data_IF_130296199490
#
_entry.id   IF_130296199490
#
_cell.length_a   1.000
_cell.length_b   1.000
_cell.length_c   1.000
_cell.angle_alpha   90.00
_cell.angle_beta   90.00
_cell.angle_gamma   90.00
#
_symmetry.space_group_name_H-M   'P 1'
#
loop_
_entity.id
_entity.type
_entity.pdbx_description
1 polymer ?
#
# COMPACT_ATOMS: atom_id res chain seq x y z
N UNK A 1 -6.77 -2.63 -5.54
CA UNK A 1 -7.21 -2.94 -4.35
C UNK A 1 -7.49 -4.06 -4.07
N UNK A 2 -7.50 -5.30 -3.04
CA UNK A 2 -7.74 -6.24 -2.55
C UNK A 2 -8.24 -6.62 -1.44
N UNK A 3 -9.26 -6.98 -0.95
CA UNK A 3 -9.77 -7.10 0.38
C UNK A 3 -9.73 -8.52 0.59
N UNK A 4 -9.16 -9.31 1.38
CA UNK A 4 -9.12 -10.66 1.66
C UNK A 4 -9.65 -11.11 2.78
N UNK A 5 -10.01 -10.18 4.05
CA UNK A 5 -10.51 -10.23 4.95
C UNK A 5 -11.48 -9.51 5.60
N UNK A 6 -12.12 -9.95 6.54
CA UNK A 6 -12.94 -8.80 7.35
C UNK A 6 -11.89 -8.05 8.14
N UNK A 7 -12.57 -6.88 8.91
CA UNK A 7 -11.35 -5.99 9.86
C UNK A 7 -12.26 -4.86 10.72
N UNK A 8 -11.72 -4.58 11.37
CA UNK A 8 -12.51 -3.63 12.42
C UNK A 8 -11.55 -2.70 12.71
N UNK A 9 -12.19 -1.38 11.97
CA UNK A 9 -11.76 -0.41 11.08
C UNK A 9 -11.21 0.46 13.02
N UNK A 10 -12.08 0.28 13.78
CA UNK A 10 -11.59 0.63 15.51
C UNK A 10 -10.20 0.11 16.13
N UNK A 11 -9.71 -1.00 15.35
CA UNK A 11 -8.44 -1.00 16.20
C UNK A 11 -7.01 -0.96 15.06
N UNK A 12 -6.05 -1.08 15.48
CA UNK A 12 -4.87 -0.76 14.92
C UNK A 12 -4.75 -2.07 13.46
N UNK A 13 -4.59 -1.06 12.72
CA UNK A 13 -3.80 -1.36 11.09
C UNK A 13 -2.34 -0.99 10.53
N UNK A 14 -1.58 -2.03 10.56
CA UNK A 14 0.04 -1.48 10.11
C UNK A 14 -0.34 -1.29 8.80
N UNK A 15 -0.10 -0.65 8.11
CA UNK A 15 -0.05 0.00 6.59
C UNK A 15 1.21 -0.15 6.19
N UNK A 16 2.12 -1.65 5.78
CA UNK A 16 3.15 -1.64 5.45
C UNK A 16 3.13 -1.57 3.36
N UNK A 17 4.62 -0.34 3.08
CA UNK A 17 4.40 0.23 1.96
C UNK A 17 5.84 0.10 1.64
N UNK A 18 5.96 -0.32 0.05
CA UNK A 18 7.48 -0.39 -0.85
C UNK A 18 7.11 0.31 -1.63
N UNK A 19 7.93 0.88 -2.32
CA UNK A 19 8.31 1.47 -3.89
C UNK A 19 9.34 0.45 -4.82
N UNK A 20 8.34 -0.27 -5.41
CA UNK A 20 9.47 -1.55 -6.26
C UNK A 20 10.22 -0.89 -7.34
N UNK A 21 9.23 0.22 -8.01
CA UNK A 21 10.38 0.72 -9.62
C UNK A 21 10.22 2.19 -9.35
N UNK A 22 11.02 2.97 -10.16
CA UNK A 22 10.49 4.57 -10.31
C UNK A 22 10.68 4.46 -11.55
N UNK A 23 10.52 5.05 -12.57
CA UNK A 23 11.03 5.43 -14.21
C UNK A 23 10.08 5.84 -15.14
N UNK A 24 10.57 6.71 -15.88
CA UNK A 24 9.93 7.57 -17.20
C UNK A 24 8.91 8.03 -16.23
N UNK A 25 9.23 9.34 -14.87
CA UNK A 25 8.15 10.14 -14.70
C UNK A 25 7.16 9.41 -14.12
N UNK A 26 7.23 8.04 -13.48
CA UNK A 26 6.19 7.92 -12.66
C UNK A 26 6.72 6.69 -11.64
N UNK A 27 6.23 6.43 -10.38
CA UNK A 27 6.58 5.75 -9.18
C UNK A 27 5.53 4.54 -8.83
N UNK A 28 5.89 3.47 -8.87
CA UNK A 28 5.18 2.16 -8.40
C UNK A 28 5.41 1.68 -7.25
N UNK A 29 3.93 1.33 -6.40
CA UNK A 29 3.97 1.24 -5.09
C UNK A 29 2.92 -0.01 -4.92
N UNK A 30 3.28 -1.02 -3.88
CA UNK A 30 2.54 -1.62 -3.18
C UNK A 30 2.18 -1.55 -2.11
N UNK A 31 1.18 -1.79 -1.17
CA UNK A 31 0.78 -1.65 0.21
C UNK A 31 0.03 -3.13 0.66
N UNK A 32 -0.01 -3.30 1.53
CA UNK A 32 -0.63 -4.41 2.61
C UNK A 32 -0.80 -3.84 4.05
N UNK A 33 -2.18 -4.44 4.34
CA UNK A 33 -2.70 -3.95 5.84
C UNK A 33 -2.61 -5.11 6.29
N UNK A 34 -1.98 -5.09 7.72
CA UNK A 34 -2.09 -6.16 8.49
C UNK A 34 -2.83 -6.07 10.12
N UNK A 35 -3.43 -6.21 10.75
CA UNK A 35 -3.82 -6.23 12.01
C UNK A 35 -2.50 -6.66 12.92
N UNK A 36 -2.83 -5.86 14.03
CA UNK A 36 -1.81 -6.18 15.18
C UNK A 36 -1.39 -7.65 15.88
N UNK A 37 -2.22 -8.54 15.29
CA UNK A 37 -2.11 -9.95 15.39
C UNK A 37 -1.29 -10.92 14.03
N UNK A 38 -0.90 -9.95 13.30
CA UNK A 38 -0.21 -10.14 11.99
C UNK A 38 -1.33 -10.75 10.49
N UNK A 39 -2.68 -10.38 10.28
CA UNK A 39 -3.54 -10.64 9.75
C UNK A 39 -3.77 -9.77 8.52
N UNK A 40 -2.86 -10.58 7.40
CA UNK A 40 -3.07 -10.03 5.82
C UNK A 40 -5.06 -9.53 5.92
N UNK A 41 -4.88 -8.19 5.82
CA UNK A 41 -6.91 -8.15 5.57
C UNK A 41 -6.60 -7.06 4.09
N UNK A 42 -5.69 -6.67 3.70
CA UNK A 42 -6.07 -6.25 2.27
C UNK A 42 -4.73 -5.81 1.56
N UNK A 43 -4.36 -5.85 0.29
CA UNK A 43 -3.38 -5.25 -0.35
C UNK A 43 -3.59 -4.51 -1.97
N UNK A 44 -3.07 -3.28 -2.20
CA UNK A 44 -2.91 -2.33 -2.59
C UNK A 44 -1.86 -1.96 -4.03
N UNK A 45 -1.91 -1.66 -5.02
CA UNK A 45 -1.14 -1.60 -6.30
C UNK A 45 -1.54 0.39 -6.76
N UNK A 46 -0.60 0.93 -6.70
CA UNK A 46 -0.65 1.92 -7.12
C UNK A 46 0.28 2.49 -8.03
N UNK A 47 -0.10 3.17 -9.17
CA UNK A 47 0.71 3.93 -9.62
C UNK A 47 0.88 5.52 -9.91
N UNK A 48 1.49 6.39 -9.92
CA UNK A 48 1.12 7.75 -10.36
C UNK A 48 2.20 8.78 -10.45
N UNK A 49 2.15 9.83 -11.00
CA UNK A 49 3.24 11.32 -12.15
C UNK A 49 3.65 10.77 -10.53
N UNK A 50 5.80 11.14 -10.94
CA UNK A 50 6.69 12.10 -10.46
C UNK A 50 7.49 12.79 -11.29
N UNK A 51 7.24 13.99 -10.80
CA UNK A 51 8.33 14.83 -11.58
C UNK A 51 9.02 15.90 -10.70
N UNK A 52 10.25 16.20 -10.86
CA UNK A 52 11.46 17.33 -10.49
C UNK A 52 10.86 18.39 -11.37
N UNK A 53 10.50 19.57 -11.02
CA UNK A 53 10.64 20.79 -11.78
C UNK A 53 11.02 21.64 -10.92
N UNK A 54 12.08 22.41 -11.61
CA UNK A 54 12.66 24.07 -11.40
C UNK A 54 11.43 24.69 -10.90
#
# INVERSE_FOLDING_TARGET
>A
MWFHRPFNFNEWLLYSVESTSASSARGFVRGEFYTQDGALVASTVQEGVMRNHN
#
